data_IF_169973017334
#
_entry.id   IF_169973017334
#
_cell.length_a   1.000
_cell.length_b   1.000
_cell.length_c   1.000
_cell.angle_alpha   90.00
_cell.angle_beta   90.00
_cell.angle_gamma   90.00
#
_symmetry.space_group_name_H-M   'P 1'
#
loop_
_entity.id
_entity.type
_entity.pdbx_description
1 polymer ?
2 non-polymer ?
3 non-polymer ?
4 water ?
#
# COMPACT_ATOMS: atom_id res chain seq x y z
N UNK A 3 -0.75 -17.93 2.57
CA UNK A 3 -0.09 -17.64 1.28
C UNK A 3 1.42 -17.74 1.49
N UNK A 4 2.04 -18.80 0.97
CA UNK A 4 3.50 -19.00 1.13
C UNK A 4 4.29 -18.42 -0.04
N UNK A 5 3.62 -17.82 -1.01
CA UNK A 5 4.27 -17.25 -2.22
C UNK A 5 5.06 -15.98 -1.92
N UNK A 6 6.12 -15.66 -2.68
CA UNK A 6 6.87 -14.42 -2.53
C UNK A 6 6.05 -13.36 -3.25
N UNK A 7 5.99 -12.14 -2.74
CA UNK A 7 5.14 -11.09 -3.34
C UNK A 7 5.98 -10.10 -4.15
N UNK A 8 5.55 -9.77 -5.37
CA UNK A 8 6.27 -8.75 -6.16
C UNK A 8 5.89 -7.38 -5.69
N UNK A 9 4.59 -7.15 -5.51
CA UNK A 9 4.12 -5.80 -5.12
C UNK A 9 2.73 -5.88 -4.50
N UNK A 10 2.40 -4.96 -3.61
CA UNK A 10 1.07 -4.85 -2.94
C UNK A 10 0.60 -3.41 -2.92
N UNK A 11 -0.72 -3.23 -2.94
CA UNK A 11 -1.26 -1.93 -2.52
C UNK A 11 -2.58 -1.65 -3.15
N UNK A 12 -3.06 -0.43 -2.97
CA UNK A 12 -4.41 -0.05 -3.43
C UNK A 12 -4.41 0.14 -4.94
N UNK A 13 -5.45 -0.34 -5.59
CA UNK A 13 -5.89 0.05 -6.94
C UNK A 13 -7.41 0.17 -6.91
N UNK A 14 -7.95 1.01 -7.79
CA UNK A 14 -9.40 0.97 -8.12
C UNK A 14 -9.55 -0.07 -9.24
N UNK A 15 -10.51 -0.96 -9.11
CA UNK A 15 -10.93 -1.91 -10.16
C UNK A 15 -12.35 -1.54 -10.58
N UNK A 16 -12.56 -1.25 -11.84
CA UNK A 16 -13.91 -1.00 -12.37
C UNK A 16 -14.71 -2.31 -12.34
N UNK A 17 -15.98 -2.26 -11.98
CA UNK A 17 -16.82 -3.48 -11.94
C UNK A 17 -17.17 -3.84 -13.38
N UNK A 18 -17.38 -5.13 -13.59
CA UNK A 18 -17.82 -5.77 -14.85
C UNK A 18 -19.25 -5.33 -15.18
N UNK A 19 -20.16 -5.44 -14.23
CA UNK A 19 -21.61 -5.17 -14.43
C UNK A 19 -22.14 -4.25 -13.33
N UNK A 20 -23.42 -3.90 -13.43
CA UNK A 20 -24.05 -2.86 -12.60
C UNK A 20 -23.89 -1.53 -13.30
N UNK A 21 -23.44 -0.51 -12.59
CA UNK A 21 -23.15 0.81 -13.20
C UNK A 21 -21.66 0.92 -13.52
N UNK A 22 -20.90 -0.18 -13.48
CA UNK A 22 -19.44 -0.18 -13.75
C UNK A 22 -18.76 0.79 -12.78
N UNK A 23 -19.06 0.68 -11.48
CA UNK A 23 -18.45 1.61 -10.49
C UNK A 23 -17.02 1.17 -10.19
N UNK A 24 -16.18 2.13 -9.86
CA UNK A 24 -14.76 1.97 -9.48
C UNK A 24 -14.68 1.64 -8.01
N UNK A 25 -14.16 0.46 -7.65
CA UNK A 25 -13.99 0.03 -6.24
C UNK A 25 -12.52 0.03 -5.87
N UNK A 26 -12.16 0.49 -4.67
CA UNK A 26 -10.79 0.47 -4.13
C UNK A 26 -10.57 -0.85 -3.43
N UNK A 27 -9.66 -1.66 -3.94
CA UNK A 27 -9.27 -2.94 -3.32
C UNK A 27 -7.77 -2.95 -3.08
N UNK A 28 -7.37 -3.81 -2.16
CA UNK A 28 -5.95 -4.08 -1.88
C UNK A 28 -5.50 -5.24 -2.76
N UNK A 29 -4.49 -4.99 -3.58
CA UNK A 29 -4.02 -5.93 -4.63
C UNK A 29 -2.68 -6.48 -4.21
N UNK A 30 -2.50 -7.77 -4.46
CA UNK A 30 -1.22 -8.47 -4.23
C UNK A 30 -0.85 -9.17 -5.51
N UNK A 31 0.31 -8.85 -6.07
CA UNK A 31 0.79 -9.56 -7.28
C UNK A 31 1.75 -10.62 -6.78
N UNK A 32 1.33 -11.88 -6.78
CA UNK A 32 2.22 -12.96 -6.36
C UNK A 32 1.95 -14.16 -7.26
N UNK A 33 2.98 -14.93 -7.56
CA UNK A 33 2.82 -16.13 -8.40
C UNK A 33 2.15 -15.84 -9.73
N UNK A 34 2.59 -14.79 -10.41
CA UNK A 34 2.07 -14.41 -11.75
C UNK A 34 0.56 -14.22 -11.71
N UNK A 35 0.05 -13.58 -10.66
CA UNK A 35 -1.41 -13.39 -10.52
C UNK A 35 -1.69 -12.21 -9.60
N UNK A 36 -2.76 -11.49 -9.89
CA UNK A 36 -3.34 -10.47 -9.01
C UNK A 36 -4.30 -11.18 -8.07
N UNK A 37 -4.16 -10.98 -6.77
CA UNK A 37 -5.17 -11.31 -5.76
C UNK A 37 -5.68 -9.99 -5.21
N UNK A 38 -7.00 -9.86 -5.06
CA UNK A 38 -7.57 -8.65 -4.45
C UNK A 38 -8.39 -9.01 -3.23
N UNK A 39 -8.31 -8.07 -2.29
CA UNK A 39 -8.88 -8.12 -0.94
C UNK A 39 -9.64 -6.82 -0.63
N UNK A 40 -10.53 -6.83 0.35
CA UNK A 40 -11.18 -5.59 0.87
C UNK A 40 -10.10 -4.59 1.32
N UNK A 41 -9.05 -5.06 1.96
CA UNK A 41 -8.11 -4.18 2.71
C UNK A 41 -6.76 -4.88 2.84
N UNK A 42 -5.78 -4.19 3.43
CA UNK A 42 -4.36 -4.58 3.56
C UNK A 42 -4.17 -5.71 4.57
N UNK A 43 -5.22 -6.09 5.30
CA UNK A 43 -5.12 -7.25 6.22
C UNK A 43 -4.87 -8.47 5.33
N UNK A 44 -5.26 -8.37 4.08
CA UNK A 44 -5.12 -9.47 3.09
C UNK A 44 -5.72 -10.73 3.68
N UNK A 45 -6.91 -10.62 4.29
CA UNK A 45 -7.50 -11.78 4.98
C UNK A 45 -8.36 -12.49 3.94
N UNK A 46 -9.52 -11.99 3.56
CA UNK A 46 -10.43 -12.79 2.71
C UNK A 46 -10.32 -12.34 1.24
N UNK A 47 -9.81 -13.23 0.38
CA UNK A 47 -9.53 -12.91 -1.05
C UNK A 47 -10.81 -12.89 -1.88
N UNK A 48 -11.18 -11.71 -2.35
CA UNK A 48 -12.36 -11.47 -3.21
C UNK A 48 -12.17 -12.00 -4.63
N UNK A 49 -10.99 -11.82 -5.24
CA UNK A 49 -10.80 -12.27 -6.64
C UNK A 49 -9.37 -12.56 -7.00
N UNK A 50 -9.17 -13.29 -8.10
CA UNK A 50 -7.86 -13.77 -8.59
C UNK A 50 -7.73 -13.53 -10.09
N UNK A 51 -6.61 -13.00 -10.59
CA UNK A 51 -6.45 -12.79 -12.05
C UNK A 51 -5.10 -13.39 -12.44
N UNK A 52 -5.07 -14.56 -13.08
CA UNK A 52 -3.79 -15.11 -13.55
C UNK A 52 -3.34 -14.27 -14.74
N UNK A 53 -2.16 -13.66 -14.62
CA UNK A 53 -1.63 -12.62 -15.55
C UNK A 53 -0.99 -13.16 -16.83
N UNK A 54 -0.55 -14.42 -16.95
CA UNK A 54 0.03 -14.86 -18.19
C UNK A 54 -0.95 -14.66 -19.35
N UNK A 55 -0.40 -14.15 -20.46
CA UNK A 55 -1.17 -13.83 -21.68
C UNK A 55 -2.32 -12.88 -21.37
N UNK A 56 -1.98 -11.77 -20.71
CA UNK A 56 -2.90 -10.64 -20.50
C UNK A 56 -2.09 -9.43 -20.96
N UNK A 57 -2.64 -8.54 -21.77
CA UNK A 57 -1.81 -7.39 -22.21
C UNK A 57 -2.20 -6.17 -21.37
N UNK A 58 -1.27 -5.62 -20.60
CA UNK A 58 -1.63 -4.48 -19.73
C UNK A 58 -1.21 -3.22 -20.47
N UNK A 59 -2.16 -2.35 -20.80
CA UNK A 59 -1.92 -1.15 -21.64
C UNK A 59 -2.76 0.00 -21.13
N UNK A 60 -2.15 1.20 -20.98
CA UNK A 60 -2.84 2.34 -20.39
C UNK A 60 -4.02 2.78 -21.25
N UNK A 61 -5.00 3.51 -20.69
CA UNK A 61 -5.85 4.52 -21.38
C UNK A 61 -6.33 3.99 -22.76
N UNK A 62 -7.26 3.04 -22.76
CA UNK A 62 -7.82 2.48 -24.02
C UNK A 62 -8.71 3.54 -24.66
N UNK A 63 -8.36 4.07 -25.85
CA UNK A 63 -9.05 5.23 -26.42
C UNK A 63 -10.58 5.06 -26.58
N UNK A 64 -11.00 3.98 -27.25
CA UNK A 64 -12.43 3.67 -27.51
C UNK A 64 -13.14 3.32 -26.19
N UNK A 65 -12.45 2.65 -25.27
CA UNK A 65 -13.01 2.17 -23.97
C UNK A 65 -13.49 3.35 -23.10
N UNK A 66 -13.12 4.60 -23.46
CA UNK A 66 -13.69 5.86 -22.92
C UNK A 66 -13.76 5.79 -21.39
N UNK A 67 -12.64 5.56 -20.75
CA UNK A 67 -12.51 5.63 -19.27
C UNK A 67 -12.30 7.09 -18.90
N UNK A 68 -13.19 7.67 -18.10
CA UNK A 68 -13.09 9.09 -17.65
C UNK A 68 -11.97 9.21 -16.62
N UNK A 69 -11.85 8.21 -15.73
CA UNK A 69 -10.96 8.26 -14.53
C UNK A 69 -9.48 8.28 -14.94
N UNK A 70 -8.66 9.06 -14.24
CA UNK A 70 -7.22 9.26 -14.58
C UNK A 70 -6.40 8.12 -14.01
N UNK A 71 -5.14 8.01 -14.44
CA UNK A 71 -4.14 6.95 -14.11
C UNK A 71 -4.78 5.56 -14.26
N UNK A 72 -5.47 5.34 -15.37
CA UNK A 72 -6.24 4.10 -15.63
C UNK A 72 -5.53 3.29 -16.72
N UNK A 73 -5.54 1.98 -16.55
CA UNK A 73 -4.89 0.98 -17.44
C UNK A 73 -5.81 -0.24 -17.50
N UNK A 74 -5.48 -1.20 -18.36
CA UNK A 74 -6.36 -2.33 -18.71
C UNK A 74 -5.51 -3.58 -18.88
N UNK A 75 -6.04 -4.72 -18.48
CA UNK A 75 -5.49 -6.06 -18.73
C UNK A 75 -6.48 -6.83 -19.61
N UNK A 76 -6.07 -7.17 -20.84
CA UNK A 76 -6.93 -7.89 -21.81
C UNK A 76 -6.47 -9.34 -21.90
N UNK A 77 -7.40 -10.29 -21.90
CA UNK A 77 -7.07 -11.73 -21.88
C UNK A 77 -6.75 -12.27 -23.27
N UNK A 78 -5.62 -11.86 -23.85
CA UNK A 78 -5.24 -12.38 -25.18
C UNK A 78 -4.80 -13.83 -25.05
N UNK A 100 -12.06 -11.25 -22.38
CA UNK A 100 -12.34 -10.45 -21.16
C UNK A 100 -11.22 -9.43 -20.91
N UNK A 101 -11.58 -8.23 -20.45
CA UNK A 101 -10.64 -7.18 -20.00
C UNK A 101 -11.08 -6.66 -18.61
N UNK A 102 -10.10 -6.33 -17.76
CA UNK A 102 -10.26 -5.58 -16.51
C UNK A 102 -9.71 -4.17 -16.68
N UNK A 103 -10.37 -3.21 -16.02
CA UNK A 103 -9.93 -1.80 -15.93
C UNK A 103 -9.52 -1.49 -14.49
N UNK A 104 -8.36 -0.84 -14.37
CA UNK A 104 -7.65 -0.49 -13.12
C UNK A 104 -7.33 1.00 -13.16
N UNK A 105 -7.19 1.64 -12.00
CA UNK A 105 -6.79 3.05 -11.84
C UNK A 105 -5.98 3.22 -10.55
N UNK A 106 -4.84 3.90 -10.64
CA UNK A 106 -3.98 4.21 -9.47
C UNK A 106 -4.32 5.62 -8.99
N UNK A 107 -3.78 5.99 -7.83
CA UNK A 107 -4.04 7.29 -7.16
C UNK A 107 -3.08 8.30 -7.81
N UNK A 108 -1.95 7.85 -8.38
CA UNK A 108 -0.86 8.70 -8.97
C UNK A 108 -0.26 8.06 -10.22
N UNK A 109 0.38 8.87 -11.08
CA UNK A 109 1.06 8.41 -12.33
C UNK A 109 2.19 7.41 -12.00
N UNK A 110 3.00 7.73 -10.99
CA UNK A 110 4.11 6.88 -10.45
C UNK A 110 3.57 5.48 -10.16
N UNK A 111 2.47 5.36 -9.43
CA UNK A 111 1.86 4.05 -9.08
C UNK A 111 1.40 3.36 -10.36
N UNK A 112 0.72 4.06 -11.26
CA UNK A 112 0.20 3.42 -12.49
C UNK A 112 1.40 2.76 -13.16
N UNK A 113 2.51 3.49 -13.28
CA UNK A 113 3.71 2.99 -13.98
C UNK A 113 4.26 1.75 -13.26
N UNK A 114 4.41 1.81 -11.94
CA UNK A 114 4.93 0.67 -11.14
C UNK A 114 4.06 -0.56 -11.39
N UNK A 115 2.73 -0.39 -11.37
CA UNK A 115 1.76 -1.50 -11.55
C UNK A 115 1.85 -2.09 -12.95
N UNK A 116 1.97 -1.26 -13.96
CA UNK A 116 1.92 -1.73 -15.37
C UNK A 116 3.20 -2.53 -15.62
N UNK A 117 4.33 -2.02 -15.14
CA UNK A 117 5.63 -2.73 -15.22
C UNK A 117 5.44 -4.12 -14.61
N UNK A 118 4.91 -4.15 -13.39
CA UNK A 118 4.84 -5.36 -12.54
C UNK A 118 3.97 -6.39 -13.25
N UNK A 119 2.81 -5.94 -13.71
CA UNK A 119 1.79 -6.82 -14.31
C UNK A 119 2.34 -7.37 -15.63
N UNK A 120 2.97 -6.52 -16.45
CA UNK A 120 3.59 -6.93 -17.74
C UNK A 120 4.71 -7.93 -17.47
N UNK A 121 5.54 -7.74 -16.43
CA UNK A 121 6.61 -8.72 -16.10
C UNK A 121 5.97 -10.08 -15.87
N UNK A 122 4.87 -10.10 -15.11
CA UNK A 122 4.15 -11.34 -14.73
C UNK A 122 3.48 -11.94 -15.98
N UNK A 123 2.86 -11.09 -16.78
CA UNK A 123 2.10 -11.43 -18.01
C UNK A 123 3.00 -11.98 -19.10
N UNK A 124 4.03 -11.23 -19.46
CA UNK A 124 4.91 -11.54 -20.62
C UNK A 124 5.75 -12.76 -20.27
N UNK A 125 5.45 -13.89 -20.91
CA UNK A 125 6.10 -15.20 -20.69
C UNK A 125 7.01 -15.57 -21.86
N UNK A 126 7.18 -14.65 -22.84
CA UNK A 126 7.88 -14.78 -24.16
C UNK A 126 7.65 -16.17 -24.77
N UNK B 5 1.76 -14.41 12.07
CA UNK B 5 0.94 -13.46 12.87
C UNK B 5 0.02 -12.66 11.94
N UNK B 6 -1.13 -12.16 12.41
CA UNK B 6 -2.07 -11.43 11.56
C UNK B 6 -1.73 -9.95 11.58
N UNK B 7 -1.85 -9.34 10.41
CA UNK B 7 -1.49 -7.92 10.13
C UNK B 7 -2.74 -7.06 10.25
N UNK B 8 -2.59 -5.89 10.83
CA UNK B 8 -3.73 -4.94 10.94
C UNK B 8 -3.77 -4.05 9.70
N UNK B 9 -2.61 -3.60 9.30
CA UNK B 9 -2.52 -2.55 8.25
C UNK B 9 -1.09 -2.54 7.74
N UNK B 10 -0.94 -2.22 6.44
CA UNK B 10 0.37 -2.09 5.77
C UNK B 10 0.38 -0.89 4.81
N UNK B 11 1.55 -0.31 4.63
CA UNK B 11 1.73 0.60 3.50
C UNK B 11 2.87 1.54 3.74
N UNK B 12 2.98 2.54 2.87
CA UNK B 12 4.12 3.48 2.95
C UNK B 12 3.89 4.47 4.08
N UNK B 13 4.97 4.78 4.81
CA UNK B 13 5.10 5.96 5.70
C UNK B 13 6.53 6.50 5.54
N UNK B 14 6.76 7.79 5.82
CA UNK B 14 8.13 8.36 5.98
C UNK B 14 8.48 8.31 7.47
N UNK B 15 9.65 7.77 7.81
CA UNK B 15 10.17 7.76 9.20
C UNK B 15 11.47 8.57 9.27
N UNK B 16 11.53 9.41 10.28
CA UNK B 16 12.72 10.21 10.60
C UNK B 16 13.60 9.32 11.47
N UNK B 17 14.86 9.13 11.08
CA UNK B 17 15.81 8.26 11.82
C UNK B 17 16.25 8.93 13.11
N UNK B 18 16.73 8.12 14.06
CA UNK B 18 17.19 8.66 15.36
C UNK B 18 18.43 9.52 15.12
N UNK B 19 19.53 8.87 14.74
CA UNK B 19 20.81 9.59 14.47
C UNK B 19 20.82 10.12 13.03
N UNK B 20 21.84 10.90 12.69
CA UNK B 20 21.87 11.50 11.34
C UNK B 20 21.26 12.88 11.37
N UNK B 21 21.10 13.52 10.21
CA UNK B 21 20.54 14.89 10.21
C UNK B 21 19.03 14.90 10.01
N UNK B 22 18.30 14.06 10.77
CA UNK B 22 16.82 13.96 10.70
C UNK B 22 16.42 13.80 9.23
N UNK B 23 16.85 12.68 8.66
CA UNK B 23 16.65 12.37 7.22
C UNK B 23 15.35 11.60 7.04
N UNK B 24 14.40 12.17 6.30
CA UNK B 24 13.10 11.52 6.06
C UNK B 24 13.24 10.39 5.05
N UNK B 25 13.29 9.14 5.50
CA UNK B 25 13.37 7.95 4.61
C UNK B 25 11.95 7.37 4.44
N UNK B 26 11.60 6.88 3.25
CA UNK B 26 10.27 6.27 3.04
C UNK B 26 10.37 4.75 3.17
N UNK B 27 9.53 4.13 4.00
CA UNK B 27 9.58 2.69 4.23
C UNK B 27 8.19 2.10 4.12
N UNK B 28 8.14 0.80 3.86
CA UNK B 28 6.90 0.00 3.83
C UNK B 28 6.74 -0.54 5.24
N UNK B 29 5.61 -0.22 5.87
CA UNK B 29 5.34 -0.53 7.28
C UNK B 29 4.29 -1.62 7.34
N UNK B 30 4.38 -2.48 8.35
CA UNK B 30 3.40 -3.57 8.57
C UNK B 30 3.09 -3.57 10.07
N UNK B 31 1.81 -3.46 10.41
CA UNK B 31 1.38 -3.47 11.82
C UNK B 31 0.85 -4.87 12.14
N UNK B 32 1.59 -5.60 12.97
CA UNK B 32 1.24 -6.96 13.40
C UNK B 32 1.92 -7.21 14.73
N UNK B 33 1.32 -8.05 15.58
CA UNK B 33 1.87 -8.39 16.92
C UNK B 33 2.13 -7.13 17.74
N UNK B 34 1.24 -6.13 17.69
CA UNK B 34 1.36 -4.86 18.44
C UNK B 34 2.69 -4.16 18.14
N UNK B 35 3.16 -4.19 16.90
CA UNK B 35 4.47 -3.60 16.54
C UNK B 35 4.47 -3.19 15.07
N UNK B 36 5.30 -2.19 14.76
CA UNK B 36 5.65 -1.80 13.39
C UNK B 36 6.86 -2.63 12.99
N UNK B 37 6.78 -3.30 11.86
CA UNK B 37 7.94 -3.80 11.11
C UNK B 37 8.04 -2.96 9.86
N UNK B 38 9.23 -2.49 9.54
CA UNK B 38 9.47 -1.72 8.31
C UNK B 38 10.49 -2.43 7.42
N UNK B 39 10.27 -2.20 6.13
CA UNK B 39 11.00 -2.82 4.99
C UNK B 39 11.35 -1.79 3.92
N UNK B 40 12.32 -2.10 3.06
CA UNK B 40 12.62 -1.27 1.86
C UNK B 40 11.35 -1.08 1.02
N UNK B 41 10.50 -2.08 0.88
CA UNK B 41 9.38 -2.04 -0.11
C UNK B 41 8.30 -3.05 0.29
N UNK B 42 7.24 -3.15 -0.51
CA UNK B 42 6.03 -3.97 -0.28
C UNK B 42 6.31 -5.47 -0.49
N UNK B 43 7.47 -5.84 -1.01
CA UNK B 43 7.92 -7.25 -1.06
C UNK B 43 7.97 -7.77 0.37
N UNK B 44 8.11 -6.87 1.34
CA UNK B 44 8.19 -7.22 2.79
C UNK B 44 9.18 -8.37 2.94
N UNK B 45 10.34 -8.25 2.30
CA UNK B 45 11.29 -9.39 2.30
C UNK B 45 12.33 -9.25 3.40
N UNK B 46 13.04 -8.13 3.45
CA UNK B 46 14.09 -7.99 4.49
C UNK B 46 13.69 -6.90 5.45
N UNK B 47 13.59 -7.25 6.73
CA UNK B 47 13.15 -6.28 7.77
C UNK B 47 14.27 -5.28 8.02
N UNK B 48 13.94 -3.99 8.08
CA UNK B 48 14.98 -2.96 8.33
C UNK B 48 15.00 -2.60 9.81
N UNK B 49 13.86 -2.73 10.48
CA UNK B 49 13.74 -2.54 11.93
C UNK B 49 12.34 -2.80 12.43
N UNK B 50 12.15 -2.62 13.73
CA UNK B 50 10.88 -2.93 14.42
C UNK B 50 10.63 -1.90 15.50
N UNK B 51 9.37 -1.52 15.65
CA UNK B 51 8.94 -0.62 16.75
C UNK B 51 7.81 -1.25 17.56
N UNK B 52 8.10 -1.86 18.73
CA UNK B 52 7.04 -2.34 19.60
C UNK B 52 6.28 -1.15 20.21
N UNK B 53 4.96 -1.09 20.00
CA UNK B 53 4.08 0.07 20.30
C UNK B 53 3.49 0.09 21.72
N UNK B 54 3.39 -1.03 22.46
CA UNK B 54 2.87 -0.97 23.82
C UNK B 54 3.46 0.19 24.61
N UNK B 55 2.57 0.91 25.31
CA UNK B 55 2.90 2.05 26.20
C UNK B 55 3.28 3.30 25.39
N UNK B 56 3.15 3.31 24.06
CA UNK B 56 3.38 4.53 23.25
C UNK B 56 2.02 5.21 23.13
N UNK B 57 1.99 6.53 23.21
CA UNK B 57 0.84 7.31 22.69
C UNK B 57 1.31 7.92 21.39
N UNK B 58 0.54 7.65 20.34
CA UNK B 58 0.74 8.17 18.98
C UNK B 58 -0.17 9.38 18.83
N UNK B 59 0.39 10.55 18.53
CA UNK B 59 -0.40 11.81 18.36
C UNK B 59 0.12 12.60 17.17
N UNK B 60 -0.76 13.37 16.50
CA UNK B 60 -0.35 14.33 15.47
C UNK B 60 0.65 15.34 16.04
N UNK B 61 1.71 15.64 15.28
CA UNK B 61 3.01 16.18 15.78
C UNK B 61 2.69 17.55 16.40
N UNK B 62 3.23 17.84 17.59
CA UNK B 62 2.88 19.03 18.37
C UNK B 62 3.42 20.27 17.66
N UNK B 63 2.94 21.47 18.04
CA UNK B 63 3.59 22.72 17.65
C UNK B 63 5.10 22.74 17.99
N UNK B 64 5.43 22.41 19.24
CA UNK B 64 6.79 22.53 19.81
C UNK B 64 7.75 21.55 19.11
N UNK B 65 7.24 20.46 18.51
CA UNK B 65 8.07 19.36 17.94
C UNK B 65 8.95 19.85 16.77
N UNK B 66 8.67 21.04 16.23
CA UNK B 66 9.45 21.66 15.11
C UNK B 66 9.65 20.62 14.01
N UNK B 67 8.60 19.93 13.56
CA UNK B 67 8.71 19.02 12.38
C UNK B 67 7.97 19.71 11.24
N UNK B 68 8.69 20.05 10.18
CA UNK B 68 8.25 20.90 9.06
C UNK B 68 7.21 20.16 8.20
N UNK B 69 7.43 18.87 7.96
CA UNK B 69 6.68 18.01 6.99
C UNK B 69 5.20 17.89 7.37
N UNK B 70 4.32 17.93 6.36
CA UNK B 70 2.85 17.68 6.47
C UNK B 70 2.55 16.26 6.96
N UNK B 71 1.35 16.07 7.54
CA UNK B 71 0.75 14.76 7.95
C UNK B 71 1.74 13.97 8.79
N UNK B 72 2.40 14.63 9.75
CA UNK B 72 3.41 14.04 10.68
C UNK B 72 2.74 13.73 12.02
N UNK B 73 3.14 12.63 12.63
CA UNK B 73 2.67 12.15 13.96
C UNK B 73 3.89 11.55 14.68
N UNK B 74 3.70 11.19 15.95
CA UNK B 74 4.80 10.78 16.83
C UNK B 74 4.28 9.72 17.78
N UNK B 75 5.15 8.79 18.13
CA UNK B 75 4.96 7.76 19.16
C UNK B 75 5.92 8.04 20.32
N UNK B 76 5.36 8.42 21.47
CA UNK B 76 6.07 8.87 22.70
C UNK B 76 5.79 7.83 23.82
N UNK B 77 6.83 7.41 24.55
CA UNK B 77 6.71 6.57 25.77
C UNK B 77 6.42 7.47 26.97
N UNK B 100 12.54 6.00 24.12
CA UNK B 100 12.80 6.31 22.68
C UNK B 100 11.51 6.77 22.01
N UNK B 101 11.53 7.83 21.19
CA UNK B 101 10.31 8.39 20.50
C UNK B 101 10.55 8.52 19.00
N UNK B 102 9.53 8.16 18.21
CA UNK B 102 9.60 7.97 16.74
C UNK B 102 8.74 9.05 16.07
N UNK B 103 9.23 9.61 14.95
CA UNK B 103 8.51 10.58 14.09
C UNK B 103 8.22 9.96 12.71
N UNK B 104 6.95 10.10 12.29
CA UNK B 104 6.36 9.50 11.07
C UNK B 104 5.58 10.56 10.31
N UNK B 105 5.36 10.32 9.02
CA UNK B 105 4.62 11.23 8.12
C UNK B 105 3.95 10.41 7.02
N UNK B 106 2.67 10.68 6.77
CA UNK B 106 1.87 10.04 5.71
C UNK B 106 1.91 10.94 4.48
N UNK B 107 1.46 10.42 3.35
CA UNK B 107 1.37 11.17 2.07
C UNK B 107 0.08 12.01 2.13
N UNK B 108 -0.95 11.60 2.93
CA UNK B 108 -2.30 12.24 3.01
C UNK B 108 -2.87 12.27 4.44
N UNK B 109 -3.82 13.17 4.75
CA UNK B 109 -4.43 13.30 6.10
C UNK B 109 -5.21 12.02 6.47
N UNK B 110 -6.01 11.51 5.53
CA UNK B 110 -6.77 10.24 5.64
C UNK B 110 -5.85 9.15 6.16
N UNK B 111 -4.68 8.99 5.55
CA UNK B 111 -3.75 7.88 5.90
C UNK B 111 -3.18 8.16 7.29
N UNK B 112 -2.79 9.40 7.59
CA UNK B 112 -2.27 9.72 8.94
C UNK B 112 -3.31 9.25 9.96
N UNK B 113 -4.58 9.60 9.77
CA UNK B 113 -5.67 9.23 10.71
C UNK B 113 -5.78 7.70 10.82
N UNK B 114 -5.82 6.97 9.70
CA UNK B 114 -5.90 5.49 9.70
C UNK B 114 -4.73 4.91 10.51
N UNK B 115 -3.51 5.42 10.31
CA UNK B 115 -2.29 4.89 10.99
C UNK B 115 -2.35 5.18 12.47
N UNK B 116 -2.79 6.37 12.86
CA UNK B 116 -2.76 6.79 14.28
C UNK B 116 -3.81 5.96 15.03
N UNK B 117 -4.99 5.76 14.45
CA UNK B 117 -6.01 4.88 15.06
C UNK B 117 -5.38 3.50 15.28
N UNK B 118 -4.76 2.95 14.23
CA UNK B 118 -4.27 1.56 14.22
C UNK B 118 -3.19 1.40 15.28
N UNK B 119 -2.27 2.36 15.32
CA UNK B 119 -1.09 2.35 16.21
C UNK B 119 -1.58 2.47 17.66
N UNK B 120 -2.56 3.33 17.94
CA UNK B 120 -3.15 3.47 19.30
C UNK B 120 -3.86 2.18 19.68
N UNK B 121 -4.61 1.53 18.77
CA UNK B 121 -5.26 0.23 19.07
C UNK B 121 -4.17 -0.73 19.53
N UNK B 122 -3.04 -0.74 18.80
CA UNK B 122 -1.89 -1.62 19.01
C UNK B 122 -1.23 -1.30 20.34
N UNK B 123 -1.03 0.00 20.61
CA UNK B 123 -0.34 0.53 21.80
C UNK B 123 -1.12 0.08 23.04
N UNK B 124 -2.40 -0.22 22.87
CA UNK B 124 -3.30 -0.42 24.01
C UNK B 124 -3.61 -1.90 24.18
N UNK B 125 -3.03 -2.81 23.44
CA UNK B 125 -3.19 -4.23 23.83
C UNK B 125 -1.83 -4.92 23.73
X LIG C 1 -12.60 6.06 -2.45
X LIG C 1 -11.26 6.16 -1.96
X LIG C 1 -12.64 5.77 -3.94
X LIG C 1 -12.68 4.37 -4.16
X LIG C 1 -13.80 6.42 -4.67
X LIG C 1 -13.70 6.19 -6.08
X LIG D 1 -15.87 -0.12 -1.84
X LIG D 1 -17.23 -0.32 -1.47
X LIG D 1 -15.63 1.24 -2.35
X LIG D 1 -14.32 1.40 -2.90
X LIG E 1 11.64 8.75 -1.00
X LIG E 1 12.60 8.25 -0.08
X LIG E 1 11.35 10.23 -0.82
X LIG E 1 10.96 10.52 0.52
X LIG E 1 10.28 10.73 -1.75
X LIG E 1 8.96 10.47 -1.25
X LIG F 1 5.51 -13.18 11.50
X LIG F 1 5.23 -12.78 12.82
X LIG F 1 5.48 -11.95 10.64
X LIG F 1 5.98 -12.31 9.37
X LIG F 1 6.26 -10.83 11.27
X LIG F 1 6.07 -9.63 10.55
#
# INVERSE_FOLDING_TARGET
GPLGSPVVVRGWLHKQDSSGMRLWKRRWFVLADYCLFYYKDSREEAVLGSIPLPSYVISPVAPEDRISRKYSFKAVHTGMRALIYNSSTAGSQAEQSGMRTYYFSADTQEDMNAWVRAMNQAAQVLS
GPLGSPVVVRGWLHKQDSSGMRLWKRRWFVLADYCLFYYKDSREEAVLGSIPLPSYVISPVAPEDRISRKYSFKAVHTGMRALIYNSSTAGSQAEQSGMRTYYFSADTQEDMNAWVRAMNQAAQVLS
GOL C1 O1 C2 O2 C3 O3
EDO C1 O1 C2 O2
GOL C1 O1 C2 O2 C3 O3
GOL C1 O1 C2 O2 C3 O3
#
